data_IF_805331383429
#
_entry.id   IF_805331383429
#
_cell.length_a   1.000
_cell.length_b   1.000
_cell.length_c   1.000
_cell.angle_alpha   90.00
_cell.angle_beta   90.00
_cell.angle_gamma   90.00
#
_symmetry.space_group_name_H-M   'P 1'
#
loop_
_entity.id
_entity.type
_entity.pdbx_description
1 polymer ?
#
# COMPACT_ATOMS: atom_id res chain seq x y z
N UNK A 1 17.45 17.90 0.87
CA UNK A 1 17.42 16.47 1.49
C UNK A 1 16.74 16.47 2.94
N UNK A 2 16.42 17.05 3.77
CA UNK A 2 15.75 17.51 5.13
C UNK A 2 14.42 17.03 4.39
N UNK A 3 13.37 17.88 3.61
CA UNK A 3 12.56 17.66 3.36
C UNK A 3 11.53 15.46 3.06
N UNK A 4 12.90 15.14 2.21
CA UNK A 4 12.72 14.17 1.42
C UNK A 4 12.74 12.59 2.64
N UNK A 5 13.55 13.21 4.09
CA UNK A 5 13.84 12.28 5.13
C UNK A 5 12.60 12.37 6.42
N UNK A 6 11.88 13.63 6.03
CA UNK A 6 10.51 14.05 6.90
C UNK A 6 9.23 13.46 6.53
N UNK A 7 9.67 13.29 5.04
CA UNK A 7 8.54 12.76 4.18
C UNK A 7 8.63 11.11 4.79
N UNK A 8 9.57 10.76 4.52
CA UNK A 8 10.01 9.10 4.71
C UNK A 8 9.78 8.75 6.34
N UNK A 9 10.23 9.67 7.22
CA UNK A 9 9.90 9.58 8.38
C UNK A 9 8.76 9.21 8.74
N UNK A 10 7.20 10.07 8.14
CA UNK A 10 6.17 9.78 7.98
C UNK A 10 5.26 8.71 7.42
N UNK A 11 5.89 8.44 6.60
CA UNK A 11 5.30 7.67 5.45
C UNK A 11 5.30 5.90 6.89
N UNK A 12 6.49 5.89 7.01
CA UNK A 12 6.83 4.96 8.17
C UNK A 12 6.34 4.96 9.46
N UNK A 13 6.02 5.82 10.20
CA UNK A 13 5.56 5.97 11.21
C UNK A 13 4.03 5.50 10.95
N UNK A 14 3.26 6.14 9.74
CA UNK A 14 1.53 5.84 9.35
C UNK A 14 1.36 4.18 9.22
N UNK A 15 2.90 4.03 8.44
CA UNK A 15 2.53 2.16 7.71
C UNK A 15 2.94 1.31 9.40
N UNK A 16 3.62 1.47 10.52
CA UNK A 16 3.91 1.17 11.66
C UNK A 16 2.43 0.96 12.38
N UNK A 17 2.14 2.44 12.15
CA UNK A 17 0.60 2.31 13.13
C UNK A 17 -0.59 1.66 12.28
N UNK A 18 -0.44 1.38 11.02
CA UNK A 18 -1.51 0.92 10.40
C UNK A 18 -0.92 -1.10 10.20
N UNK A 19 0.36 -1.03 10.49
CA UNK A 19 0.64 -2.59 10.88
C UNK A 19 -0.16 -3.51 11.81
N UNK A 20 -0.29 -2.26 13.36
CA UNK A 20 -0.78 -2.67 14.58
C UNK A 20 -2.22 -2.74 14.23
N UNK A 21 -3.01 -1.61 13.93
CA UNK A 21 -4.33 -1.49 14.10
C UNK A 21 -4.66 -2.55 12.74
N UNK A 22 -4.61 -2.92 11.90
CA UNK A 22 -4.72 -3.76 10.66
C UNK A 22 -4.60 -5.47 11.06
N UNK A 23 -3.77 -5.75 11.96
CA UNK A 23 -3.18 -6.77 11.94
C UNK A 23 -4.38 -8.11 11.95
N UNK A 24 -5.32 -8.21 12.82
CA UNK A 24 -6.60 -8.89 13.44
C UNK A 24 -7.68 -8.70 12.01
N UNK A 25 -7.23 -7.95 10.66
CA UNK A 25 -8.25 -7.95 9.30
C UNK A 25 -7.32 -8.38 8.52
N UNK A 26 -6.14 -8.95 8.59
CA UNK A 26 -5.28 -9.36 7.61
C UNK A 26 -5.11 -8.13 6.50
N UNK A 27 -4.92 -7.19 6.84
CA UNK A 27 -4.71 -5.82 6.37
C UNK A 27 -3.66 -5.09 6.40
N UNK A 28 -2.88 -5.64 6.98
CA UNK A 28 -1.34 -5.34 7.75
C UNK A 28 -0.14 -5.47 6.26
N UNK A 29 0.58 -4.73 6.25
CA UNK A 29 2.08 -4.87 5.78
C UNK A 29 1.28 -4.27 4.32
N UNK A 30 1.22 -2.98 4.57
CA UNK A 30 0.53 -2.42 3.52
C UNK A 30 -0.95 -2.94 2.88
N UNK A 31 -1.29 -4.06 3.18
CA UNK A 31 -2.63 -4.46 2.11
C UNK A 31 -3.65 -3.55 1.99
N UNK A 32 -3.54 -3.05 3.09
CA UNK A 32 -5.09 -1.90 3.34
C UNK A 32 -4.49 -0.89 1.64
N UNK A 33 -3.66 -0.84 1.58
CA UNK A 33 -3.67 -0.05 0.31
C UNK A 33 -3.96 -0.22 -0.89
N UNK A 34 -3.97 -1.71 -1.18
CA UNK A 34 -4.23 -2.42 -2.33
C UNK A 34 -5.80 -2.44 -2.59
N UNK A 35 -6.42 -2.81 -1.21
CA UNK A 35 -7.69 -2.96 -0.53
C UNK A 35 -8.77 -1.28 -1.49
N UNK A 36 -8.24 -0.66 -0.86
CA UNK A 36 -8.77 0.47 -0.79
C UNK A 36 -8.41 1.48 -2.44
N UNK A 37 -7.93 1.22 -2.82
CA UNK A 37 -7.24 1.76 -4.46
C UNK A 37 -8.51 0.63 -5.23
N UNK A 38 -8.63 -0.41 -5.21
CA UNK A 38 -9.05 -1.76 -5.94
C UNK A 38 -11.00 -0.82 -5.50
N UNK A 39 -11.11 -0.64 -4.12
CA UNK A 39 -12.52 -0.75 -4.04
C UNK A 39 -12.92 0.71 -4.38
N UNK A 40 -12.04 1.79 -4.64
CA UNK A 40 -12.52 2.88 -5.21
C UNK A 40 -12.80 2.95 -6.73
N UNK A 41 -11.89 1.82 -7.23
CA UNK A 41 -12.09 1.82 -8.80
C UNK A 41 -11.99 -0.13 -9.26
N UNK A 42 -13.50 -0.52 -8.81
CA UNK A 42 -13.55 -1.74 -9.49
C UNK A 42 -13.31 -2.59 -10.86
N UNK A 43 -12.76 -2.91 -11.31
CA UNK A 43 -12.11 -3.77 -12.60
C UNK A 43 -10.79 -3.22 -12.87
N UNK A 44 -10.11 -2.25 -12.22
CA UNK A 44 -8.58 -2.18 -12.67
C UNK A 44 -7.67 -3.01 -12.66
N UNK A 45 -7.19 -3.19 -13.61
CA UNK A 45 -6.46 -3.99 -14.38
C UNK A 45 -4.88 -3.86 -13.01
N UNK A 46 -3.77 -5.06 -12.61
CA UNK A 46 -2.61 -4.80 -11.77
C UNK A 46 -1.55 -3.75 -12.43
N UNK A 47 -1.56 -3.16 -13.84
CA UNK A 47 -0.75 -1.90 -14.04
C UNK A 47 -1.04 -0.40 -13.55
N UNK A 48 -2.63 -0.56 -13.77
CA UNK A 48 -2.84 0.71 -13.06
C UNK A 48 -3.08 0.55 -12.10
N UNK A 49 -3.00 -0.38 -11.30
CA UNK A 49 -3.07 -0.47 -9.80
C UNK A 49 -1.46 -0.23 -9.19
N UNK A 50 -0.72 -0.41 -10.28
CA UNK A 50 1.03 -0.59 -9.68
C UNK A 50 1.43 0.69 -10.03
N UNK A 51 1.21 1.52 -11.01
CA UNK A 51 1.53 3.37 -11.48
C UNK A 51 0.23 4.26 -10.44
N UNK A 52 -0.89 3.57 -9.68
CA UNK A 52 -1.19 4.29 -8.81
C UNK A 52 -0.72 4.28 -7.84
N UNK A 53 -0.20 3.61 -7.07
CA UNK A 53 0.29 3.05 -5.67
C UNK A 53 2.03 3.42 -5.86
N UNK A 54 2.41 3.80 -7.07
CA UNK A 54 4.52 3.84 -7.48
C UNK A 54 4.86 3.07 -6.96
N UNK A 55 4.26 1.83 -7.05
CA UNK A 55 5.29 -0.01 -6.30
C UNK A 55 6.29 -0.02 -8.13
N UNK A 56 5.91 -1.44 -8.03
CA UNK A 56 6.72 -2.16 -9.28
C UNK A 56 5.94 -3.57 -8.82
N UNK A 57 5.78 -3.54 -10.21
CA UNK A 57 4.61 -4.95 -10.97
C UNK A 57 4.72 -6.03 -10.14
N UNK A 58 6.16 -6.44 -9.35
CA UNK A 58 6.34 -7.63 -9.15
C UNK A 58 5.36 -7.20 -7.29
N UNK A 59 5.46 -6.42 -6.77
CA UNK A 59 4.98 -6.04 -5.53
C UNK A 59 3.36 -5.93 -5.51
N UNK A 60 3.11 -5.71 -5.84
CA UNK A 60 1.60 -5.72 -7.18
C UNK A 60 0.94 -6.57 -7.07
N UNK A 61 1.88 -7.82 -7.74
CA UNK A 61 1.65 -9.09 -8.18
C UNK A 61 1.49 -9.74 -7.06
N UNK A 62 2.70 -10.14 -6.04
CA UNK A 62 2.65 -10.36 -4.88
C UNK A 62 1.31 -10.00 -3.65
N UNK A 63 1.06 -8.74 -3.67
CA UNK A 63 0.17 -8.38 -2.89
C UNK A 63 -1.21 -8.59 -3.26
N UNK A 64 -1.76 -8.67 -4.16
CA UNK A 64 -3.18 -8.82 -4.87
C UNK A 64 -3.40 -10.35 -4.91
N UNK A 65 -2.13 -11.32 -4.74
CA UNK A 65 -2.34 -13.09 -5.20
C UNK A 65 -2.67 -13.90 -3.59
N UNK A 66 -3.01 -12.73 -2.41
CA UNK A 66 -2.59 -13.74 -1.73
C UNK A 66 -4.46 -13.46 -1.48
#
# INVERSE_FOLDING_TARGET
MSILREIGIIARALDSIANIEFRDLDLARGQYLYLVRIAEQPGMIQEELSELLKVDRSTVARSVKN
#
